data_IF_632061407090
#
_entry.id   IF_632061407090
#
_cell.length_a   1.000
_cell.length_b   1.000
_cell.length_c   1.000
_cell.angle_alpha   90.00
_cell.angle_beta   90.00
_cell.angle_gamma   90.00
#
_symmetry.space_group_name_H-M   'P 1'
#
loop_
_entity.id
_entity.type
_entity.pdbx_description
1 polymer ?
#
# COMPACT_ATOMS: atom_id res chain seq x y z
N UNK A 1 11.53 -29.55 -2.82
CA UNK A 1 11.42 -28.37 -1.78
C UNK A 1 9.87 -28.89 -1.56
N UNK A 2 9.81 -28.83 -0.23
CA UNK A 2 8.27 -29.11 0.66
C UNK A 2 7.67 -27.81 1.12
N UNK A 3 6.70 -27.37 0.41
CA UNK A 3 6.18 -26.19 1.17
C UNK A 3 5.91 -26.02 2.47
N UNK A 4 6.29 -25.27 3.15
CA UNK A 4 6.60 -25.18 4.90
C UNK A 4 5.10 -24.58 5.44
N UNK A 5 3.94 -25.42 5.94
CA UNK A 5 2.82 -25.43 6.38
C UNK A 5 2.81 -23.61 7.39
N UNK A 6 3.41 -23.81 7.72
CA UNK A 6 4.24 -22.36 8.90
C UNK A 6 3.82 -20.99 8.43
N UNK A 7 4.24 -20.75 7.24
CA UNK A 7 4.32 -19.68 6.54
C UNK A 7 2.80 -19.23 6.43
N UNK A 8 2.44 -18.51 7.43
CA UNK A 8 1.39 -17.28 7.36
C UNK A 8 1.54 -16.62 6.43
N UNK A 9 0.97 -16.20 5.62
CA UNK A 9 0.89 -15.03 4.60
C UNK A 9 1.42 -13.77 5.37
N UNK A 10 1.92 -12.91 4.85
CA UNK A 10 2.93 -11.97 5.16
C UNK A 10 1.47 -10.73 5.76
N UNK A 11 1.35 -10.36 6.56
CA UNK A 11 0.15 -9.53 7.16
C UNK A 11 -0.12 -8.35 6.35
N UNK A 12 1.06 -7.73 5.45
CA UNK A 12 0.95 -6.86 5.28
C UNK A 12 0.12 -6.94 3.92
N UNK A 13 -0.15 -8.27 3.23
CA UNK A 13 -1.43 -8.67 2.07
C UNK A 13 -2.60 -8.72 2.55
N UNK A 14 -3.08 -9.18 3.71
CA UNK A 14 -4.14 -9.13 4.32
C UNK A 14 -4.54 -7.67 4.69
N UNK A 15 -3.74 -6.70 4.87
CA UNK A 15 -4.14 -5.37 5.29
C UNK A 15 -4.22 -4.68 3.96
N UNK A 16 -3.38 -4.51 2.96
CA UNK A 16 -3.78 -4.46 1.26
C UNK A 16 -4.99 -4.55 0.99
N UNK A 17 -5.37 -5.65 0.90
CA UNK A 17 -7.18 -6.46 0.49
C UNK A 17 -8.04 -5.82 1.61
N UNK A 18 -7.49 -5.35 2.63
CA UNK A 18 -8.58 -4.80 3.37
C UNK A 18 -9.04 -3.60 3.09
N UNK A 19 -7.68 -2.42 3.03
CA UNK A 19 -7.90 -1.55 2.23
C UNK A 19 -8.27 -1.51 0.98
N UNK A 20 -8.59 -2.66 -0.01
CA UNK A 20 -9.22 -2.60 -1.71
C UNK A 20 -10.21 -2.60 -1.26
N UNK A 21 -10.81 -3.58 -0.47
CA UNK A 21 -12.33 -3.80 -0.27
C UNK A 21 -12.60 -2.18 0.30
N UNK A 22 -12.56 -1.67 1.62
CA UNK A 22 -12.81 -0.41 1.44
C UNK A 22 -12.99 0.84 0.76
N UNK A 23 -11.94 0.71 -0.31
CA UNK A 23 -12.11 1.37 -1.29
C UNK A 23 -12.99 1.25 -2.03
N UNK A 24 -13.21 -0.42 -2.56
CA UNK A 24 -14.34 -0.90 -3.77
C UNK A 24 -15.68 -0.93 -2.87
N UNK A 25 -16.03 -0.72 -1.66
CA UNK A 25 -17.38 -0.38 -0.96
C UNK A 25 -17.62 1.40 -1.07
N UNK A 26 -16.65 2.20 -0.93
CA UNK A 26 -16.70 3.67 -0.96
C UNK A 26 -17.05 4.19 -2.52
N UNK A 27 -16.43 3.50 -3.22
CA UNK A 27 -17.28 3.37 -4.65
C UNK A 27 -18.33 2.80 -5.35
N UNK A 28 -18.95 2.04 -4.55
CA UNK A 28 -20.13 1.12 -4.85
C UNK A 28 -21.32 2.14 -4.19
N UNK A 29 -20.65 3.07 -2.84
CA UNK A 29 -21.75 3.66 -2.65
C UNK A 29 -21.87 5.26 -3.07
N UNK A 30 -20.64 5.95 -3.79
CA UNK A 30 -20.72 7.20 -4.52
C UNK A 30 -21.64 6.70 -5.53
N UNK A 31 -21.66 5.77 -6.42
CA UNK A 31 -22.28 5.22 -7.39
C UNK A 31 -23.73 5.49 -6.72
N UNK A 32 -24.16 4.59 -5.94
CA UNK A 32 -25.42 4.62 -5.48
C UNK A 32 -26.09 5.65 -5.24
N UNK A 33 -25.20 6.54 -4.15
CA UNK A 33 -26.05 8.05 -3.60
C UNK A 33 -25.57 8.84 -4.33
N UNK A 34 -25.72 9.33 -6.10
CA UNK A 34 -25.13 10.88 -6.75
C UNK A 34 -25.70 11.53 -5.88
N UNK A 35 -24.81 12.56 -5.42
CA UNK A 35 -24.93 13.98 -4.77
C UNK A 35 -24.88 13.60 -2.96
N UNK A 36 -24.56 12.59 -2.27
CA UNK A 36 -24.31 13.01 -1.23
C UNK A 36 -22.57 13.52 -1.28
N UNK A 37 -22.27 14.23 -0.68
CA UNK A 37 -20.79 14.82 -0.51
C UNK A 37 -19.95 13.60 0.34
N UNK A 38 -19.61 12.85 -0.94
CA UNK A 38 -18.75 11.07 -0.41
C UNK A 38 -16.92 12.15 0.00
N UNK A 39 -17.13 13.21 -0.59
CA UNK A 39 -16.02 13.87 -0.86
C UNK A 39 -15.47 14.71 0.86
N UNK A 40 -16.48 14.53 1.52
CA UNK A 40 -16.17 15.31 3.20
C UNK A 40 -15.67 13.90 4.34
N UNK A 41 -16.40 13.05 3.50
CA UNK A 41 -15.66 11.68 4.78
C UNK A 41 -15.17 10.31 3.66
N UNK A 42 -13.67 10.70 3.92
CA UNK A 42 -13.07 9.19 3.76
C UNK A 42 -14.01 8.43 4.90
N UNK A 43 -14.45 7.06 4.73
CA UNK A 43 -15.64 6.83 5.27
C UNK A 43 -14.58 6.14 6.70
N UNK A 44 -15.35 6.25 7.78
CA UNK A 44 -14.46 5.32 8.96
C UNK A 44 -14.19 4.42 8.78
N UNK A 45 -14.52 3.24 7.76
CA UNK A 45 -13.76 2.19 7.59
C UNK A 45 -12.68 2.08 6.44
N UNK A 46 -12.77 3.45 5.58
CA UNK A 46 -11.26 3.72 4.42
C UNK A 46 -10.14 3.91 5.41
N UNK A 47 -10.81 5.40 6.47
CA UNK A 47 -9.68 5.70 7.44
C UNK A 47 -9.04 4.53 8.04
N UNK A 48 -9.40 3.51 8.88
CA UNK A 48 -9.21 2.60 9.87
C UNK A 48 -8.20 1.17 8.79
N UNK A 49 -8.68 1.36 7.39
CA UNK A 49 -8.30 0.69 6.66
C UNK A 49 -7.10 1.18 6.02
N UNK A 50 -7.19 2.24 5.86
CA UNK A 50 -5.45 2.95 5.17
C UNK A 50 -4.34 3.13 6.49
N UNK A 51 -4.85 3.21 8.20
CA UNK A 51 -3.91 3.55 9.27
C UNK A 51 -3.87 2.11 9.76
N UNK A 52 -4.57 0.70 9.11
CA UNK A 52 -3.99 -0.89 9.15
C UNK A 52 -2.86 -0.80 8.58
N UNK A 53 -3.12 -0.57 7.27
CA UNK A 53 -1.90 -0.87 6.28
C UNK A 53 -0.91 0.24 6.27
N UNK A 54 -0.83 1.11 7.14
CA UNK A 54 0.43 2.07 7.16
C UNK A 54 0.95 1.56 8.54
N UNK A 55 0.43 1.15 10.02
CA UNK A 55 0.69 0.74 10.75
C UNK A 55 1.18 -0.92 10.63
N UNK A 56 1.07 -1.60 9.71
CA UNK A 56 1.71 -2.83 9.35
C UNK A 56 2.97 -3.42 9.15
N UNK A 57 3.39 -4.11 10.16
CA UNK A 57 4.84 -4.73 10.21
C UNK A 57 4.71 -5.87 9.05
N UNK A 58 5.33 -5.22 7.59
CA UNK A 58 5.73 -6.63 6.78
C UNK A 58 6.67 -8.02 7.43
N UNK A 59 6.59 -9.14 7.98
CA UNK A 59 7.52 -10.08 8.15
C UNK A 59 8.52 -10.57 6.82
N UNK A 60 8.32 -10.10 5.78
CA UNK A 60 8.75 -10.63 4.12
C UNK A 60 9.41 -9.38 3.02
N UNK A 61 10.52 -9.66 2.52
CA UNK A 61 10.65 -8.18 1.78
C UNK A 61 9.42 -8.16 0.30
N UNK A 62 8.74 -9.73 0.28
CA UNK A 62 7.49 -9.06 -0.77
C UNK A 62 6.57 -8.49 -0.09
N UNK A 63 6.46 -8.71 0.95
CA UNK A 63 5.20 -7.59 2.45
C UNK A 63 5.51 -6.22 2.10
N UNK A 64 7.19 -6.06 2.28
CA UNK A 64 7.51 -4.75 2.56
C UNK A 64 7.28 -4.01 1.30
N UNK A 65 7.36 -4.83 -0.51
CA UNK A 65 7.57 -4.55 -1.76
C UNK A 65 6.01 -3.87 -2.13
N UNK A 66 4.95 -4.73 -1.65
CA UNK A 66 3.59 -4.70 -1.90
C UNK A 66 3.20 -3.70 -1.05
N UNK A 67 3.20 -3.11 0.47
CA UNK A 67 3.21 -2.03 0.67
C UNK A 67 3.41 -0.74 0.42
N UNK A 68 4.90 -0.28 -0.27
CA UNK A 68 5.01 0.44 -0.63
C UNK A 68 4.74 1.28 -2.22
N UNK A 69 4.40 0.04 -2.50
CA UNK A 69 3.33 0.22 -4.44
C UNK A 69 1.76 0.74 -3.68
N UNK A 70 1.51 0.09 -2.66
CA UNK A 70 0.08 0.41 -2.35
C UNK A 70 -0.07 1.87 -1.93
N UNK A 71 0.90 2.07 -0.77
CA UNK A 71 1.05 3.72 -0.57
C UNK A 71 1.05 4.41 -1.33
N UNK A 72 1.88 4.54 -2.39
CA UNK A 72 2.23 5.36 -3.12
C UNK A 72 0.71 5.65 -4.36
N UNK A 73 -0.18 4.10 -4.48
CA UNK A 73 -1.18 4.01 -5.61
C UNK A 73 -2.01 5.16 -4.54
N UNK A 74 -2.65 4.93 -3.01
CA UNK A 74 -2.98 5.22 -2.26
C UNK A 74 -3.20 7.26 -2.21
N UNK A 75 -1.90 7.56 -1.99
CA UNK A 75 -1.83 8.79 -1.88
C UNK A 75 -1.60 9.84 -3.55
N UNK A 76 -1.55 8.89 -4.44
CA UNK A 76 -2.24 9.40 -6.01
C UNK A 76 -3.41 9.37 -5.81
N UNK A 77 -4.42 8.47 -5.23
CA UNK A 77 -5.61 8.37 -5.60
C UNK A 77 -6.59 9.55 -4.49
N UNK A 78 -5.89 9.60 -3.56
CA UNK A 78 -6.26 10.72 -2.03
C UNK A 78 -6.45 11.76 -2.91
N UNK A 79 -5.51 12.24 -4.05
CA UNK A 79 -4.74 13.55 -3.74
C UNK A 79 -4.05 14.12 -2.29
N UNK A 80 -3.86 12.93 -1.86
CA UNK A 80 -3.19 13.26 -0.06
C UNK A 80 -1.58 13.25 -0.45
N UNK A 81 -1.22 14.24 0.08
CA UNK A 81 0.68 14.30 0.40
C UNK A 81 1.06 13.38 0.84
N UNK A 82 2.13 12.08 0.54
CA UNK A 82 2.76 11.87 1.84
C UNK A 82 3.29 11.91 2.70
N UNK A 83 4.05 13.28 2.76
CA UNK A 83 5.21 13.60 3.33
C UNK A 83 4.39 15.07 3.49
N UNK A 84 3.14 15.21 4.16
CA UNK A 84 2.50 16.94 4.01
C UNK A 84 3.04 17.92 4.74
N UNK A 85 4.16 17.40 5.35
CA UNK A 85 5.23 18.04 6.65
C UNK A 85 6.48 18.83 6.00
N UNK A 86 7.00 18.56 4.60
CA UNK A 86 7.73 17.95 3.63
C UNK A 86 7.65 19.32 2.37
N UNK A 87 6.84 19.86 2.15
CA UNK A 87 6.75 20.77 0.85
C UNK A 87 7.16 20.74 -0.50
N UNK A 88 6.91 19.67 -0.87
CA UNK A 88 7.58 19.44 -2.01
C UNK A 88 8.46 18.19 -2.60
N UNK A 89 8.54 17.41 -1.52
CA UNK A 89 8.57 15.95 -1.29
C UNK A 89 7.74 15.10 -1.51
N UNK A 90 6.37 15.75 -1.58
CA UNK A 90 5.62 14.95 -1.78
C UNK A 90 5.29 13.73 -3.28
N UNK A 91 5.44 14.19 -3.83
CA UNK A 91 5.68 13.63 -5.44
C UNK A 91 7.12 13.15 -5.31
N UNK A 92 8.15 13.85 -5.11
CA UNK A 92 8.95 12.99 -5.19
C UNK A 92 9.07 11.62 -4.30
N UNK A 93 8.67 11.69 -2.83
CA UNK A 93 8.45 10.95 -2.12
C UNK A 93 7.29 9.70 -2.65
N UNK A 94 6.26 10.07 -3.11
CA UNK A 94 5.67 9.19 -3.85
C UNK A 94 6.09 7.94 -4.97
N UNK A 95 6.77 8.81 -5.98
CA UNK A 95 7.95 8.08 -7.17
C UNK A 95 9.12 7.30 -6.09
N UNK A 96 9.33 7.49 -5.08
CA UNK A 96 10.69 6.96 -4.26
C UNK A 96 10.16 5.58 -3.91
N UNK A 97 9.22 5.36 -3.38
CA UNK A 97 8.60 4.11 -3.21
C UNK A 97 8.48 3.19 -4.22
N UNK A 98 8.01 3.27 -5.10
CA UNK A 98 7.75 2.20 -6.26
C UNK A 98 9.51 1.77 -6.89
N UNK A 99 10.23 2.61 -6.55
CA UNK A 99 11.57 2.21 -6.60
C UNK A 99 12.43 1.77 -6.05
N UNK A 100 11.75 1.68 -4.65
CA UNK A 100 12.26 1.02 -3.40
C UNK A 100 11.87 -0.79 -3.74
N UNK A 101 10.35 -0.59 -3.61
CA UNK A 101 9.74 -1.81 -3.85
C UNK A 101 10.34 -2.65 -5.43
N UNK A 102 10.64 -1.93 -6.49
CA UNK A 102 11.68 -3.08 -7.20
C UNK A 102 12.96 -3.23 -6.77
N UNK A 103 13.57 -1.66 -6.61
CA UNK A 103 14.87 -2.90 -5.54
C UNK A 103 15.06 -3.56 -4.38
N UNK A 104 14.32 -4.17 -3.77
CA UNK A 104 14.08 -4.63 -3.15
C UNK A 104 13.40 -6.47 -3.61
N UNK A 105 12.39 -6.27 -4.98
CA UNK A 105 12.78 -7.38 -5.71
C UNK A 105 13.50 -8.01 -6.25
N UNK A 106 14.38 -6.76 -6.85
CA UNK A 106 15.58 -7.34 -7.57
C UNK A 106 16.76 -8.03 -6.87
N UNK A 107 16.80 -7.52 -5.93
CA UNK A 107 17.60 -8.21 -4.49
C UNK A 107 17.02 -9.42 -3.84
N UNK A 108 15.86 -10.08 -3.51
CA UNK A 108 15.21 -10.83 -2.98
C UNK A 108 15.66 -11.56 -4.25
N UNK A 109 15.69 -11.98 -5.63
CA UNK A 109 15.28 -12.55 -6.61
C UNK A 109 16.85 -12.80 -7.11
N UNK A 110 18.49 -11.95 -6.73
CA UNK A 110 19.36 -11.83 -7.13
C UNK A 110 20.21 -12.12 -5.82
N UNK A 111 19.72 -13.19 -5.06
CA UNK A 111 21.22 -13.78 -4.20
C UNK A 111 22.21 -14.97 -5.00
N UNK A 112 22.62 -14.48 -6.21
CA UNK A 112 23.50 -15.23 -7.18
C UNK A 112 24.13 -13.76 -8.04
N UNK A 113 25.07 -13.54 -7.93
CA UNK A 113 26.50 -12.97 -8.82
C UNK A 113 25.97 -11.57 -8.89
N UNK A 114 26.86 -10.68 -8.61
CA UNK A 114 27.50 -10.30 -9.26
C UNK A 114 29.28 -10.55 -8.37
N UNK A 115 30.15 -11.33 -8.36
CA UNK A 115 31.51 -11.03 -8.12
C UNK A 115 32.22 -11.28 -9.52
N UNK A 116 32.80 -10.25 -10.28
CA UNK A 116 33.53 -10.09 -11.26
C UNK A 116 34.28 -8.91 -11.30
#
# INVERSE_FOLDING_TARGET
MLADPNKSPDPAFAAIERYREARRALAEDVKNFPGRDVDEDLTADEIEAVDEMLLTRPATLQGCAALLREIAAAAENMGVPLFDNFGGIDDAGRDFLPMLAAFIEATASGGTAVRS
#
